data_IF_409751981941
#
_entry.id   IF_409751981941
#
_cell.length_a   1.000
_cell.length_b   1.000
_cell.length_c   1.000
_cell.angle_alpha   90.00
_cell.angle_beta   90.00
_cell.angle_gamma   90.00
#
_symmetry.space_group_name_H-M   'P 1'
#
loop_
_entity.id
_entity.type
_entity.pdbx_description
1 polymer ?
#
# COMPACT_ATOMS: atom_id res chain seq x y z
N UNK A 1 11.26 12.57 -35.81
CA UNK A 1 9.89 13.51 -35.74
C UNK A 1 8.42 12.05 -34.45
N UNK A 2 8.36 11.40 -35.28
CA UNK A 2 7.36 10.42 -34.75
C UNK A 2 7.91 9.70 -33.58
N UNK A 3 9.23 9.32 -33.01
CA UNK A 3 9.69 8.67 -32.16
C UNK A 3 9.76 9.43 -31.29
N UNK A 4 10.07 10.83 -31.28
CA UNK A 4 10.19 12.07 -30.38
C UNK A 4 8.48 12.31 -29.62
N UNK A 5 7.67 12.07 -30.83
CA UNK A 5 6.19 12.76 -30.39
C UNK A 5 5.64 11.55 -29.45
N UNK A 6 6.13 10.09 -29.81
CA UNK A 6 5.77 9.14 -29.04
C UNK A 6 6.50 9.26 -27.26
N UNK A 7 7.23 9.50 -27.80
CA UNK A 7 8.34 9.01 -25.82
C UNK A 7 7.65 10.50 -25.04
N UNK A 8 7.60 11.88 -25.72
CA UNK A 8 6.59 12.87 -25.25
C UNK A 8 5.67 12.57 -24.94
N UNK A 9 4.89 11.95 -25.52
CA UNK A 9 3.25 11.30 -24.99
C UNK A 9 3.22 10.23 -23.75
N UNK A 10 4.50 9.21 -23.94
CA UNK A 10 4.98 8.45 -23.12
C UNK A 10 5.21 8.88 -21.91
N UNK A 11 5.73 9.94 -21.61
CA UNK A 11 6.65 11.17 -20.26
C UNK A 11 5.51 11.60 -20.10
N UNK A 12 4.45 12.38 -21.23
CA UNK A 12 3.61 13.12 -20.06
C UNK A 12 2.20 11.59 -19.19
N UNK A 13 2.05 10.83 -19.96
CA UNK A 13 1.23 9.52 -19.63
C UNK A 13 1.62 9.33 -18.11
N UNK A 14 2.86 8.88 -18.18
CA UNK A 14 4.09 9.05 -16.37
C UNK A 14 3.74 9.62 -15.59
N UNK A 15 3.77 10.59 -16.34
CA UNK A 15 3.66 12.27 -15.46
C UNK A 15 1.52 12.28 -15.04
N UNK A 16 1.63 11.99 -15.92
CA UNK A 16 -0.69 12.03 -15.65
C UNK A 16 -0.65 10.82 -14.71
N UNK A 17 0.02 9.85 -14.67
CA UNK A 17 0.24 8.18 -14.18
C UNK A 17 -1.52 7.42 -14.73
N UNK A 18 -1.53 8.02 -16.28
CA UNK A 18 -2.11 7.80 -17.11
C UNK A 18 -2.16 5.88 -17.61
N UNK A 19 -2.94 5.19 -18.09
CA UNK A 19 -2.73 3.55 -18.31
C UNK A 19 -1.56 3.81 -19.39
N UNK A 20 -0.87 3.06 -19.90
CA UNK A 20 -1.00 2.64 -21.36
C UNK A 20 1.06 3.39 -21.20
N UNK A 21 1.85 4.07 -20.39
CA UNK A 21 2.99 4.98 -20.27
C UNK A 21 3.70 3.68 -20.66
N UNK A 22 3.71 3.10 -19.60
CA UNK A 22 5.30 1.53 -20.09
C UNK A 22 5.06 1.31 -21.79
N UNK A 23 4.24 1.21 -22.10
CA UNK A 23 3.70 0.62 -23.02
C UNK A 23 4.35 1.67 -24.31
N UNK A 24 4.22 3.03 -24.22
CA UNK A 24 4.13 4.11 -25.19
C UNK A 24 5.96 4.21 -24.71
N UNK A 25 6.46 4.37 -24.11
CA UNK A 25 8.34 4.23 -23.61
C UNK A 25 8.59 2.91 -24.04
N UNK A 26 8.19 2.15 -23.68
CA UNK A 26 8.42 1.04 -24.24
C UNK A 26 8.94 0.79 -26.04
N UNK A 27 7.93 1.49 -26.74
CA UNK A 27 7.50 1.77 -28.62
C UNK A 27 8.83 2.67 -28.02
N UNK A 28 8.59 3.88 -27.82
CA UNK A 28 9.85 4.61 -28.41
C UNK A 28 11.51 4.53 -28.76
N UNK A 29 11.65 3.52 -27.41
CA UNK A 29 12.56 2.52 -27.12
C UNK A 29 13.14 2.02 -28.65
N UNK A 30 12.18 1.01 -28.50
CA UNK A 30 11.94 0.18 -29.57
C UNK A 30 12.49 0.65 -31.06
N UNK A 31 11.26 1.86 -31.26
CA UNK A 31 11.38 3.05 -32.40
C UNK A 31 13.08 4.04 -32.02
N UNK A 32 13.65 3.73 -31.87
CA UNK A 32 15.10 4.65 -31.37
C UNK A 32 16.23 3.52 -32.02
N UNK A 33 15.64 2.41 -31.34
CA UNK A 33 16.64 1.53 -31.92
C UNK A 33 16.60 0.76 -33.66
N UNK A 34 15.39 0.39 -34.10
CA UNK A 34 15.19 0.19 -34.97
C UNK A 34 15.26 0.96 -36.11
N UNK A 35 14.92 2.21 -36.17
CA UNK A 35 15.21 3.57 -36.96
C UNK A 35 16.59 3.87 -36.95
N UNK A 36 17.06 4.48 -36.15
CA UNK A 36 18.48 5.19 -35.97
C UNK A 36 19.53 4.52 -36.05
N UNK A 37 19.39 3.12 -35.63
CA UNK A 37 20.43 2.56 -35.41
C UNK A 37 21.04 2.37 -37.11
N UNK A 38 20.17 1.64 -37.74
CA UNK A 38 20.35 1.28 -39.28
C UNK A 38 20.50 2.66 -40.01
N UNK A 39 19.97 3.56 -39.90
CA UNK A 39 20.45 5.14 -40.51
C UNK A 39 21.65 5.08 -40.17
N UNK A 40 21.99 5.57 -39.00
CA UNK A 40 23.67 5.83 -38.53
C UNK A 40 24.53 4.72 -39.17
N UNK A 41 24.23 3.60 -39.41
CA UNK A 41 24.82 2.35 -39.75
C UNK A 41 25.19 2.59 -41.09
N UNK A 42 24.21 3.19 -42.53
CA UNK A 42 24.36 3.44 -44.08
C UNK A 42 24.57 4.78 -43.79
N UNK A 43 24.42 5.88 -43.09
CA UNK A 43 25.38 6.88 -43.13
C UNK A 43 26.84 6.96 -42.98
N UNK A 44 27.07 6.20 -41.83
CA UNK A 44 28.43 5.46 -41.26
C UNK A 44 29.49 4.57 -42.33
N UNK A 45 28.64 3.76 -43.18
CA UNK A 45 29.35 3.11 -44.18
C UNK A 45 29.26 3.94 -45.75
N UNK A 46 28.36 4.79 -46.22
CA UNK A 46 28.15 5.28 -47.37
C UNK A 46 29.41 6.67 -47.53
N UNK A 47 28.89 7.65 -46.00
CA UNK A 47 29.72 8.83 -46.59
C UNK A 47 30.76 9.04 -45.47
N UNK A 48 32.08 8.71 -45.91
CA UNK A 48 33.41 9.05 -44.77
C UNK A 48 33.61 10.26 -45.11
N UNK A 49 33.13 11.12 -45.67
CA UNK A 49 33.47 12.95 -45.61
C UNK A 49 32.43 13.67 -44.59
N UNK A 50 31.23 13.15 -44.30
CA UNK A 50 30.50 13.76 -43.51
C UNK A 50 30.39 13.45 -41.78
N UNK A 51 31.92 13.05 -41.33
CA UNK A 51 32.46 13.13 -40.04
C UNK A 51 31.51 13.39 -39.23
N UNK A 52 31.78 15.29 -39.43
CA UNK A 52 30.72 15.58 -38.14
C UNK A 52 29.15 15.37 -37.99
N UNK A 53 28.80 15.50 -38.86
CA UNK A 53 27.50 14.80 -39.28
C UNK A 53 26.76 13.65 -38.43
N UNK A 54 27.76 12.07 -39.24
CA UNK A 54 28.00 11.26 -38.41
C UNK A 54 27.87 11.80 -36.75
N UNK A 55 28.63 12.09 -36.15
CA UNK A 55 29.59 11.79 -34.53
C UNK A 55 28.10 13.03 -34.07
N UNK A 56 27.50 13.87 -34.63
CA UNK A 56 26.61 14.41 -34.44
C UNK A 56 25.25 13.79 -34.35
N UNK A 57 24.74 12.96 -35.06
CA UNK A 57 23.73 11.60 -35.13
C UNK A 57 23.69 10.54 -34.32
N UNK A 58 24.99 10.29 -34.13
CA UNK A 58 25.78 9.34 -32.74
C UNK A 58 25.43 9.68 -31.32
N UNK A 59 25.87 11.21 -31.22
CA UNK A 59 25.52 11.81 -29.81
C UNK A 59 24.34 11.90 -29.91
N UNK A 60 23.23 12.86 -30.57
CA UNK A 60 21.93 12.71 -29.98
C UNK A 60 21.11 10.90 -29.97
N UNK A 61 21.52 10.09 -31.08
CA UNK A 61 21.12 8.88 -30.21
C UNK A 61 21.49 8.61 -29.03
N UNK A 62 23.12 8.25 -28.34
CA UNK A 62 23.04 8.29 -27.30
C UNK A 62 22.03 8.88 -25.88
N UNK A 63 22.39 10.19 -26.52
CA UNK A 63 22.15 11.68 -25.64
C UNK A 63 20.42 10.58 -25.37
N UNK A 64 19.68 10.63 -26.44
CA UNK A 64 18.07 10.22 -26.33
C UNK A 64 17.68 8.63 -25.57
N UNK A 65 18.88 7.75 -25.88
CA UNK A 65 19.01 6.78 -25.43
C UNK A 65 19.28 6.60 -23.68
N UNK A 66 20.13 7.72 -23.84
CA UNK A 66 20.06 8.09 -22.11
C UNK A 66 19.04 8.32 -21.21
N UNK A 67 18.30 9.25 -21.69
CA UNK A 67 17.10 10.01 -21.59
C UNK A 67 15.94 8.71 -21.57
N UNK A 68 15.74 7.89 -22.46
CA UNK A 68 14.82 6.64 -21.97
C UNK A 68 15.28 6.02 -20.79
N UNK A 69 16.65 5.43 -20.29
CA UNK A 69 17.29 4.64 -19.29
C UNK A 69 16.90 5.41 -18.13
N UNK A 70 17.33 6.84 -18.31
CA UNK A 70 16.98 7.04 -16.93
C UNK A 70 15.29 7.00 -16.62
N UNK A 71 14.13 7.34 -17.29
CA UNK A 71 12.68 7.34 -17.44
C UNK A 71 12.68 6.20 -16.91
N UNK A 72 13.34 5.18 -17.35
CA UNK A 72 13.26 3.54 -16.83
C UNK A 72 13.62 3.41 -15.00
N UNK A 73 14.87 3.43 -14.67
CA UNK A 73 15.34 4.06 -13.52
C UNK A 73 14.60 4.63 -12.51
N UNK A 74 13.63 5.20 -12.84
CA UNK A 74 12.89 5.94 -11.87
C UNK A 74 11.74 4.98 -11.56
N UNK A 75 12.09 3.66 -11.63
CA UNK A 75 10.85 3.06 -10.51
C UNK A 75 11.68 2.67 -9.78
N UNK A 76 10.56 2.40 -8.40
CA UNK A 76 11.23 1.68 -7.07
C UNK A 76 11.76 0.63 -7.09
N UNK A 77 12.41 0.29 -6.73
CA UNK A 77 13.34 -1.18 -6.86
C UNK A 77 12.81 -1.87 -6.32
N UNK A 78 12.42 -3.48 -7.08
CA UNK A 78 12.21 -4.53 -6.42
C UNK A 78 12.31 -4.94 -5.15
N UNK A 79 13.92 -4.94 -4.52
CA UNK A 79 14.09 -4.56 -3.18
C UNK A 79 13.39 -3.93 -2.02
N UNK A 80 13.34 -2.93 -2.42
CA UNK A 80 12.46 -1.71 -1.52
C UNK A 80 10.82 -2.65 -1.54
N UNK A 81 10.38 -2.58 -2.61
CA UNK A 81 8.90 -3.27 -2.47
C UNK A 81 8.53 -4.66 -1.44
N UNK A 82 9.83 -5.68 -2.23
CA UNK A 82 9.88 -6.79 -1.39
C UNK A 82 9.82 -6.47 0.28
N UNK A 83 11.04 -5.57 0.44
CA UNK A 83 11.40 -5.06 2.19
C UNK A 83 9.92 -4.70 3.31
N UNK A 84 9.05 -4.04 1.76
CA UNK A 84 7.93 -3.53 2.74
C UNK A 84 6.45 -4.17 2.51
N UNK A 85 7.02 -5.47 1.92
CA UNK A 85 5.83 -6.59 1.46
C UNK A 85 6.24 -7.32 3.12
N UNK A 86 7.55 -7.52 3.01
CA UNK A 86 7.94 -8.67 4.65
C UNK A 86 7.67 -7.91 5.88
N UNK A 87 7.52 -5.89 5.56
CA UNK A 87 6.93 -5.33 6.98
C UNK A 87 5.63 -5.34 6.71
N UNK A 88 4.81 -5.42 5.78
CA UNK A 88 3.58 -5.62 6.17
C UNK A 88 2.76 -6.93 6.69
N UNK A 89 3.24 -8.13 6.34
CA UNK A 89 3.41 -9.73 6.54
C UNK A 89 4.09 -9.75 7.86
N UNK A 90 4.87 -9.25 8.60
CA UNK A 90 5.89 -9.12 9.85
C UNK A 90 4.33 -8.55 10.60
N UNK A 91 3.70 -7.73 9.79
CA UNK A 91 2.61 -6.58 11.07
C UNK A 91 1.25 -7.56 11.18
N UNK A 92 0.76 -8.17 9.87
CA UNK A 92 -0.30 -9.21 9.55
C UNK A 92 0.27 -10.36 10.75
N UNK A 93 0.95 -11.05 10.28
CA UNK A 93 1.48 -12.39 11.40
C UNK A 93 1.48 -11.90 12.94
N UNK A 94 1.64 -10.89 13.47
CA UNK A 94 2.08 -10.14 14.74
C UNK A 94 0.70 -10.11 15.26
N UNK A 95 -0.47 -9.16 14.53
CA UNK A 95 -1.60 -9.07 14.56
C UNK A 95 -2.09 -10.94 14.93
N UNK A 96 -2.51 -11.66 14.12
CA UNK A 96 -3.06 -12.56 14.47
C UNK A 96 -2.74 -13.71 15.92
N UNK A 97 -1.17 -13.10 15.64
CA UNK A 97 -0.64 -13.55 17.39
C UNK A 97 -1.37 -12.97 18.31
N UNK A 98 -1.10 -11.78 18.14
CA UNK A 98 -2.13 -11.22 19.50
C UNK A 98 -3.33 -11.62 19.82
N UNK A 99 -4.53 -11.41 18.64
CA UNK A 99 -5.27 -12.11 18.33
C UNK A 99 -5.53 -13.67 18.98
N UNK A 100 -4.44 -14.31 18.54
CA UNK A 100 -5.02 -15.74 19.00
C UNK A 100 -4.94 -15.39 20.46
N UNK A 101 -3.98 -14.76 21.12
CA UNK A 101 -3.40 -14.48 22.93
C UNK A 101 -4.77 -14.39 23.08
N UNK A 102 -5.08 -13.06 22.84
CA UNK A 102 -5.64 -12.60 23.43
C UNK A 102 -7.59 -13.24 23.69
N UNK A 103 -7.99 -14.03 22.68
CA UNK A 103 -8.38 -15.29 22.63
C UNK A 103 -8.38 -16.05 23.50
N UNK A 104 -7.12 -16.68 23.99
CA UNK A 104 -6.32 -17.77 25.19
C UNK A 104 -6.99 -16.79 26.14
N UNK A 105 -6.27 -15.98 26.64
CA UNK A 105 -6.67 -14.87 27.75
C UNK A 105 -8.42 -14.87 28.37
N UNK A 106 -9.08 -14.50 27.58
CA UNK A 106 -10.41 -15.07 27.70
C UNK A 106 -10.70 -16.52 27.86
N UNK A 107 -10.83 -17.41 27.08
CA UNK A 107 -10.68 -18.46 27.70
C UNK A 107 -10.30 -19.00 28.75
N UNK A 108 -9.46 -18.08 29.37
CA UNK A 108 -8.43 -18.98 30.59
C UNK A 108 -9.70 -18.13 31.53
N UNK A 109 -10.04 -16.92 31.41
CA UNK A 109 -10.95 -16.39 32.46
C UNK A 109 -12.43 -16.50 32.26
N UNK A 110 -12.86 -17.28 31.51
CA UNK A 110 -14.18 -17.90 31.77
C UNK A 110 -14.06 -18.61 32.43
N UNK A 111 -13.33 -19.48 32.81
CA UNK A 111 -12.88 -20.76 33.40
C UNK A 111 -12.86 -20.15 35.26
N UNK A 112 -12.27 -18.90 34.93
CA UNK A 112 -11.80 -18.54 36.53
C UNK A 112 -13.50 -18.04 37.10
N UNK A 113 -13.91 -19.38 38.47
CA UNK A 113 -14.70 -18.71 38.75
C UNK A 113 -14.42 -17.67 40.13
N UNK A 114 -14.03 -17.23 40.07
CA UNK A 114 -13.10 -16.09 41.01
C UNK A 114 -13.52 -14.47 40.35
N UNK A 115 -13.99 -14.69 39.04
CA UNK A 115 -13.70 -13.58 38.70
C UNK A 115 -15.01 -13.06 38.27
N UNK A 116 -15.52 -11.61 38.53
CA UNK A 116 -16.52 -10.91 38.12
C UNK A 116 -17.12 -10.91 37.02
N UNK A 117 -18.20 -11.82 36.72
CA UNK A 117 -18.98 -11.44 35.29
C UNK A 117 -19.08 -10.55 34.79
N UNK A 118 -19.07 -9.05 35.74
CA UNK A 118 -18.98 -7.57 34.74
C UNK A 118 -17.70 -7.75 34.02
N UNK A 119 -16.78 -8.21 34.39
CA UNK A 119 -15.37 -7.91 33.62
C UNK A 119 -15.21 -8.73 32.75
N UNK A 120 -15.81 -9.61 32.83
CA UNK A 120 -15.27 -10.78 32.03
C UNK A 120 -16.48 -10.09 30.36
N UNK A 121 -17.56 -9.87 30.80
CA UNK A 121 -18.42 -9.46 29.72
C UNK A 121 -18.35 -7.92 29.46
N UNK A 122 -17.16 -7.17 29.84
CA UNK A 122 -16.59 -6.16 29.19
C UNK A 122 -15.51 -6.59 28.38
N UNK A 123 -14.80 -7.34 29.19
CA UNK A 123 -13.58 -7.98 28.23
C UNK A 123 -14.34 -8.33 27.05
N UNK A 124 -15.05 -9.26 26.69
CA UNK A 124 -15.67 -10.21 25.79
C UNK A 124 -16.20 -9.02 24.67
N UNK A 125 -16.46 -7.62 25.34
CA UNK A 125 -16.98 -6.74 24.32
C UNK A 125 -16.43 -5.93 23.56
N UNK A 126 -15.23 -5.60 24.32
CA UNK A 126 -13.61 -5.77 23.59
C UNK A 126 -13.08 -6.07 22.97
N UNK A 127 -13.25 -7.63 22.69
CA UNK A 127 -12.88 -8.85 21.85
C UNK A 127 -13.30 -9.04 20.81
N UNK A 128 -14.85 -8.97 21.16
CA UNK A 128 -15.52 -8.91 19.68
C UNK A 128 -15.85 -7.45 18.69
N UNK A 129 -15.51 -6.45 19.51
CA UNK A 129 -15.26 -5.19 18.58
C UNK A 129 -14.37 -5.11 18.02
N UNK A 130 -12.80 -5.22 18.27
CA UNK A 130 -11.86 -5.66 17.87
C UNK A 130 -11.74 -6.29 17.10
N UNK A 131 -12.28 -7.55 17.16
CA UNK A 131 -12.74 -8.08 15.93
C UNK A 131 -13.42 -7.63 14.58
N UNK A 132 -14.26 -7.18 14.98
CA UNK A 132 -15.35 -6.10 14.10
C UNK A 132 -14.48 -5.36 13.36
N UNK A 133 -13.69 -4.22 14.04
CA UNK A 133 -12.40 -3.57 13.12
C UNK A 133 -11.76 -4.54 12.29
N UNK A 134 -10.90 -5.09 12.94
CA UNK A 134 -9.90 -6.10 12.43
C UNK A 134 -10.67 -6.77 11.03
N UNK A 135 -11.52 -7.40 11.25
CA UNK A 135 -12.12 -7.65 10.01
C UNK A 135 -12.55 -6.73 8.78
N UNK A 136 -13.02 -5.83 9.56
CA UNK A 136 -13.34 -4.37 8.15
C UNK A 136 -11.71 -4.18 7.57
N UNK A 137 -10.64 -3.88 8.72
CA UNK A 137 -9.62 -3.61 7.82
C UNK A 137 -9.08 -4.59 7.10
N UNK A 138 -9.49 -5.88 7.42
CA UNK A 138 -8.78 -7.23 6.25
C UNK A 138 -9.58 -6.92 5.08
N UNK A 139 -11.18 -6.85 5.12
CA UNK A 139 -12.11 -6.54 3.84
C UNK A 139 -11.45 -5.43 3.22
N UNK A 140 -10.75 -3.78 3.67
CA UNK A 140 -10.03 -2.81 2.77
C UNK A 140 -8.75 -3.95 2.31
N UNK A 141 -8.02 -4.37 2.89
CA UNK A 141 -7.12 -4.99 2.52
C UNK A 141 -7.01 -5.90 1.41
N UNK A 142 -8.15 -7.03 1.01
CA UNK A 142 -8.37 -7.55 0.45
C UNK A 142 -9.01 -6.75 -1.18
N UNK A 143 -9.59 -5.92 -0.67
CA UNK A 143 -10.43 -5.35 -1.69
C UNK A 143 -9.32 -4.22 -2.80
N UNK A 144 -8.38 -3.84 -1.86
CA UNK A 144 -7.10 -3.10 -2.64
C UNK A 144 -6.27 -3.91 -3.36
N UNK A 145 -6.06 -5.64 -2.94
CA UNK A 145 -5.33 -6.83 -3.49
C UNK A 145 -6.32 -6.99 -5.06
N UNK A 146 -7.54 -6.96 -4.72
CA UNK A 146 -8.27 -7.71 -5.90
C UNK A 146 -8.26 -6.63 -6.92
N UNK A 147 -8.93 -5.55 -6.29
CA UNK A 147 -8.76 -4.05 -7.54
C UNK A 147 -6.92 -3.75 -8.18
N UNK A 148 -6.00 -4.18 -7.43
CA UNK A 148 -4.79 -4.05 -7.82
C UNK A 148 -4.11 -4.97 -9.53
N UNK A 149 -5.37 -5.96 -9.39
CA UNK A 149 -4.58 -7.06 -10.55
C UNK A 149 -5.18 -8.83 -10.33
N UNK A 150 -5.57 -9.07 -11.15
CA UNK A 150 -6.52 -10.16 -11.61
C UNK A 150 -5.78 -11.44 -10.76
N UNK A 151 -4.66 -11.68 -11.15
CA UNK A 151 -3.99 -12.89 -10.47
C UNK A 151 -3.60 -12.82 -8.80
N UNK A 152 -3.55 -11.17 -8.30
CA UNK A 152 -3.92 -11.23 -6.81
C UNK A 152 -4.80 -12.34 -5.65
N UNK A 153 -5.65 -12.57 -6.37
CA UNK A 153 -6.87 -13.72 -5.77
C UNK A 153 -5.93 -14.75 -5.24
N UNK A 154 -5.01 -15.41 -6.31
CA UNK A 154 -3.93 -16.27 -5.75
C UNK A 154 -3.48 -16.35 -4.57
N UNK A 155 -3.50 -15.09 -3.95
CA UNK A 155 -2.45 -14.41 -2.39
C UNK A 155 -3.59 -14.64 -1.55
N UNK A 156 -4.45 -14.89 -1.50
CA UNK A 156 -5.93 -15.19 -0.20
C UNK A 156 -5.94 -16.48 -0.25
N UNK A 157 -5.78 -17.20 0.52
CA UNK A 157 -6.34 -18.87 0.86
C UNK A 157 -7.42 -18.15 1.63
N UNK A 158 -8.32 -19.56 1.60
CA UNK A 158 -9.73 -19.88 2.08
C UNK A 158 -10.16 -19.16 3.23
N UNK A 159 -8.82 -19.40 4.32
CA UNK A 159 -9.13 -18.51 5.62
C UNK A 159 -9.05 -17.64 5.59
N UNK A 160 -8.95 -16.63 4.36
CA UNK A 160 -8.57 -15.26 4.17
C UNK A 160 -7.27 -15.13 4.41
N UNK A 161 -6.15 -15.78 5.07
CA UNK A 161 -4.54 -15.60 5.39
C UNK A 161 -4.38 -14.85 3.98
N UNK A 162 -3.10 -13.76 3.97
CA UNK A 162 -2.62 -13.17 2.67
C UNK A 162 -1.34 -13.53 2.65
N UNK A 163 -0.75 -13.91 1.47
CA UNK A 163 0.74 -14.28 1.30
C UNK A 163 1.17 -13.02 0.07
N UNK A 164 1.84 -11.86 0.77
CA UNK A 164 2.35 -11.00 0.36
C UNK A 164 3.51 -11.40 -0.65
N UNK A 165 3.82 -12.65 -1.00
CA UNK A 165 4.92 -12.72 -2.15
C UNK A 165 4.53 -13.13 -3.15
N UNK A 166 2.90 -13.49 -2.96
CA UNK A 166 2.55 -13.90 -4.58
C UNK A 166 1.83 -12.69 -5.38
N UNK A 167 1.51 -11.39 -4.86
CA UNK A 167 1.08 -10.43 -4.69
C UNK A 167 2.18 -9.92 -6.01
N UNK A 168 1.42 -8.91 -6.80
CA UNK A 168 1.77 -8.16 -8.15
C UNK A 168 1.27 -6.85 -7.84
N UNK A 169 2.08 -5.99 -8.75
CA UNK A 169 1.90 -4.75 -8.80
C UNK A 169 1.65 -3.94 -7.79
N UNK A 170 2.95 -3.84 -7.01
CA UNK A 170 3.16 -3.38 -5.34
C UNK A 170 2.93 -2.11 -5.61
N UNK A 171 3.71 -1.47 -6.49
CA UNK A 171 4.14 0.12 -6.70
C UNK A 171 2.43 0.72 -7.02
N UNK A 172 1.56 0.02 -7.57
CA UNK A 172 0.47 0.74 -8.04
C UNK A 172 -0.50 1.48 -7.11
N UNK A 173 -0.84 2.79 -6.99
CA UNK A 173 -1.99 3.74 -6.19
C UNK A 173 -3.45 3.37 -6.72
N UNK A 174 -3.53 3.27 -7.21
CA UNK A 174 -5.23 3.38 -7.98
C UNK A 174 -6.02 2.43 -7.23
N UNK A 175 -6.21 1.26 -7.27
CA UNK A 175 -6.45 0.51 -6.49
C UNK A 175 -6.83 1.18 -4.84
N UNK A 176 -5.75 1.65 -4.25
CA UNK A 176 -5.59 2.30 -2.58
C UNK A 176 -6.57 3.16 -2.98
N UNK A 177 -6.29 3.76 -4.05
CA UNK A 177 -7.50 5.49 -4.09
C UNK A 177 -9.22 5.09 -4.42
N UNK A 178 -9.09 4.11 -5.32
CA UNK A 178 -10.84 3.42 -5.15
C UNK A 178 -11.14 3.01 -4.02
N UNK A 179 -10.43 2.35 -3.54
CA UNK A 179 -10.90 1.49 -2.41
C UNK A 179 -11.35 2.64 -0.93
N UNK A 180 -9.77 3.28 -1.05
CA UNK A 180 -10.63 4.50 0.17
C UNK A 180 -11.09 5.56 0.05
N UNK A 181 -11.09 5.86 -1.12
CA UNK A 181 -11.94 7.17 -1.36
C UNK A 181 -13.01 6.93 -2.31
N UNK A 182 -12.93 6.20 -2.90
CA UNK A 182 -14.21 5.58 -3.89
C UNK A 182 -13.90 6.09 -5.20
N UNK A 183 -15.52 5.80 -6.15
CA UNK A 183 -15.40 6.21 -7.27
C UNK A 183 -16.61 7.49 -7.81
N UNK A 184 -16.09 7.90 -8.83
CA UNK A 184 -17.77 8.48 -9.45
C UNK A 184 -19.41 7.37 -8.91
N UNK A 185 -18.10 6.38 -8.92
CA UNK A 185 -20.28 5.16 -8.95
C UNK A 185 -20.06 4.75 -7.75
N UNK A 186 -19.03 4.74 -7.01
CA UNK A 186 -19.07 4.03 -5.32
C UNK A 186 -18.72 4.81 -4.14
N UNK A 187 -18.90 4.34 -3.03
CA UNK A 187 -18.15 5.77 -1.32
C UNK A 187 -17.20 4.15 -1.23
N UNK A 188 -16.25 5.35 -1.24
CA UNK A 188 -14.66 4.36 -0.08
C UNK A 188 -15.20 4.25 0.91
N UNK A 189 -14.38 3.37 0.99
CA UNK A 189 -14.48 2.38 2.32
C UNK A 189 -13.38 3.05 3.85
N UNK A 190 -12.62 4.28 3.12
CA UNK A 190 -12.24 4.60 4.07
C UNK A 190 -12.58 5.74 5.43
N UNK A 191 -13.68 6.35 4.79
CA UNK A 191 -14.34 7.74 6.13
C UNK A 191 -15.22 6.55 6.90
N UNK A 192 -16.15 5.15 6.70
CA UNK A 192 -16.21 4.33 7.44
C UNK A 192 -15.01 3.82 8.24
N UNK A 193 -13.80 3.29 8.06
CA UNK A 193 -12.81 3.13 8.76
C UNK A 193 -12.55 3.87 10.01
N UNK A 194 -12.27 5.37 9.49
CA UNK A 194 -12.35 6.52 10.72
C UNK A 194 -13.31 6.00 11.32
N UNK A 195 -14.79 6.45 11.20
CA UNK A 195 -15.41 5.97 12.00
C UNK A 195 -15.60 5.16 12.92
N UNK A 196 -15.07 4.52 12.55
CA UNK A 196 -14.58 2.45 13.43
C UNK A 196 -13.65 2.83 14.24
N UNK A 197 -12.72 3.52 13.96
CA UNK A 197 -11.12 3.47 14.72
C UNK A 197 -11.86 4.49 15.94
N UNK A 198 -12.76 5.49 15.33
CA UNK A 198 -13.21 6.56 16.56
C UNK A 198 -13.88 5.97 17.34
N UNK A 199 -14.94 5.49 17.51
CA UNK A 199 -15.79 4.28 17.95
C UNK A 199 -14.63 3.40 19.19
N UNK A 200 -13.31 3.09 18.20
CA UNK A 200 -13.19 1.71 18.26
C UNK A 200 -12.27 2.49 20.11
N UNK A 201 -11.50 4.14 19.56
CA UNK A 201 -10.76 4.64 20.39
C UNK A 201 -11.67 4.85 21.77
N UNK A 202 -13.00 5.48 21.78
CA UNK A 202 -13.96 5.60 22.53
C UNK A 202 -14.19 4.25 24.03
N UNK A 203 -14.18 3.30 23.18
CA UNK A 203 -14.71 1.79 23.78
C UNK A 203 -13.45 1.55 24.41
N UNK A 204 -12.19 1.61 23.96
CA UNK A 204 -11.02 1.32 24.60
C UNK A 204 -10.42 2.09 25.50
N UNK A 205 -10.80 4.14 25.89
CA UNK A 205 -10.52 4.55 26.56
C UNK A 205 -11.45 4.85 27.72
N UNK A 206 -12.91 4.38 27.17
CA UNK A 206 -13.93 3.70 28.57
C UNK A 206 -13.34 2.75 29.64
N UNK A 207 -12.68 1.76 29.18
CA UNK A 207 -12.13 0.82 29.75
C UNK A 207 -10.77 0.32 30.54
N UNK A 208 -9.80 1.94 29.78
CA UNK A 208 -8.79 1.30 30.15
C UNK A 208 -8.43 2.57 31.56
N UNK A 209 -7.56 1.92 32.44
CA UNK A 209 -7.13 2.25 33.51
C UNK A 209 -5.87 3.83 32.93
N UNK A 210 -6.14 4.70 33.95
CA UNK A 210 -4.84 6.31 33.51
C UNK A 210 -3.76 6.00 32.81
N UNK A 211 -3.26 4.33 33.13
CA UNK A 211 -1.94 4.38 32.94
C UNK A 211 -1.86 4.12 31.51
N UNK A 212 -3.00 3.77 30.45
CA UNK A 212 -3.13 3.14 29.37
C UNK A 212 -3.53 4.29 28.27
N UNK A 213 -3.91 5.37 28.82
CA UNK A 213 -5.06 6.44 28.31
C UNK A 213 -3.92 7.10 27.37
N UNK A 214 -2.90 7.51 28.00
CA UNK A 214 -1.97 8.29 26.96
C UNK A 214 -1.27 7.32 25.69
N UNK A 215 -1.09 6.11 25.80
CA UNK A 215 -0.59 5.50 25.06
C UNK A 215 -1.36 4.33 23.90
N UNK A 216 -2.90 4.67 24.02
CA UNK A 216 -4.32 4.45 23.39
C UNK A 216 -4.11 5.68 22.88
N UNK A 217 -3.93 6.87 22.91
CA UNK A 217 -3.87 7.99 22.31
C UNK A 217 -3.19 7.97 21.13
N UNK A 218 -1.72 7.65 21.66
CA UNK A 218 -0.89 7.85 21.03
C UNK A 218 -0.76 6.67 19.84
N UNK A 219 -1.08 5.73 20.47
CA UNK A 219 -0.89 4.31 19.07
C UNK A 219 -2.06 4.70 18.03
N UNK A 220 -3.57 5.28 18.47
CA UNK A 220 -4.52 5.18 17.73
C UNK A 220 -4.75 6.64 17.35
N UNK A 221 -4.00 7.42 17.45
CA UNK A 221 -3.68 8.54 16.68
C UNK A 221 -3.87 8.51 15.43
N UNK A 222 -4.84 9.56 14.64
CA UNK A 222 -5.61 9.93 13.43
C UNK A 222 -5.63 11.04 13.30
N UNK A 223 -4.64 11.67 14.01
CA UNK A 223 -5.14 13.21 13.46
C UNK A 223 -3.88 13.99 12.27
N UNK A 224 -2.78 13.11 11.79
CA UNK A 224 -2.17 13.58 10.48
C UNK A 224 -0.75 14.34 10.85
N UNK A 225 0.13 14.50 10.08
CA UNK A 225 1.14 15.13 10.98
C UNK A 225 0.66 16.84 10.54
N UNK A 226 -0.14 17.14 9.62
CA UNK A 226 -0.69 18.32 9.06
C UNK A 226 -2.74 18.43 8.70
N UNK A 227 -2.94 18.71 10.50
CA UNK A 227 -4.44 18.12 10.51
C UNK A 227 -4.96 19.39 10.27
N UNK A 228 -4.51 20.56 9.92
CA UNK A 228 -5.52 21.56 9.38
C UNK A 228 -5.11 22.47 7.71
N UNK A 229 -4.09 21.11 7.41
CA UNK A 229 -4.31 21.37 5.38
C UNK A 229 -4.89 20.20 5.07
N UNK A 230 -4.37 18.55 5.82
CA UNK A 230 -5.15 17.27 4.80
C UNK A 230 -5.33 16.71 5.87
N UNK A 231 -6.30 15.36 5.57
CA UNK A 231 -7.24 14.85 6.51
C UNK A 231 -6.11 13.86 6.64
N UNK A 232 -5.86 13.06 7.66
CA UNK A 232 -4.61 11.74 7.67
C UNK A 232 -5.48 10.48 7.12
N UNK A 233 -6.06 10.42 6.73
CA UNK A 233 -7.14 9.48 5.40
C UNK A 233 -6.01 9.88 4.03
N UNK A 234 -6.15 11.00 3.33
CA UNK A 234 -5.45 11.82 2.75
C UNK A 234 -4.07 11.51 2.73
N UNK A 235 -3.26 11.68 3.64
CA UNK A 235 -2.03 12.00 3.92
C UNK A 235 -1.33 10.40 3.85
N UNK A 236 -2.07 9.90 4.64
CA UNK A 236 -2.12 8.04 4.34
C UNK A 236 -1.79 7.51 3.29
N UNK A 237 -2.72 7.83 2.65
CA UNK A 237 -3.76 6.51 1.53
C UNK A 237 -3.70 7.39 0.35
N UNK A 238 -3.37 8.70 0.31
CA UNK A 238 -3.69 9.61 -1.29
C UNK A 238 -2.42 9.46 -2.01
N UNK A 239 -2.49 8.71 -3.47
CA UNK A 239 -1.30 8.32 -4.09
C UNK A 239 -0.35 7.54 -3.53
N UNK A 240 -1.12 7.01 -2.47
CA UNK A 240 -0.49 5.69 -1.85
C UNK A 240 -0.26 4.30 -2.51
N UNK A 241 0.98 4.05 -2.28
CA UNK A 241 1.17 2.97 -3.19
C UNK A 241 0.66 1.35 -2.70
N UNK A 242 0.13 0.32 -3.55
CA UNK A 242 -0.83 -0.58 -2.68
C UNK A 242 0.02 -1.10 -1.26
N UNK A 243 1.54 -1.52 -1.36
CA UNK A 243 2.08 -1.98 -0.41
C UNK A 243 2.72 -1.02 0.81
N UNK A 244 2.57 0.36 0.18
CA UNK A 244 2.60 1.61 1.66
C UNK A 244 0.89 1.44 2.23
N UNK A 245 -0.27 1.07 1.71
CA UNK A 245 -1.21 1.46 1.96
C UNK A 245 -1.51 -0.11 2.98
N UNK A 246 -1.14 -1.64 2.26
CA UNK A 246 -0.92 -2.46 3.40
C UNK A 246 -0.05 -2.79 4.85
N UNK A 247 1.04 -2.07 4.89
CA UNK A 247 1.60 -1.74 5.71
C UNK A 247 1.09 -0.27 6.64
N UNK A 248 0.25 0.19 6.51
CA UNK A 248 -0.66 1.11 7.10
C UNK A 248 -2.08 0.39 7.83
N UNK A 249 -2.60 -0.11 7.05
CA UNK A 249 -3.65 -0.71 7.46
C UNK A 249 -3.12 -2.33 8.11
N UNK A 250 -2.10 -3.03 8.15
CA UNK A 250 -1.97 -4.01 8.82
C UNK A 250 -1.23 -3.62 10.00
N UNK A 251 -0.30 -1.98 10.17
CA UNK A 251 0.08 -1.58 11.12
C UNK A 251 -1.37 -1.48 12.42
N UNK A 252 -2.22 -1.01 11.72
CA UNK A 252 -3.43 -0.80 12.40
C UNK A 252 -3.99 -2.01 12.93
N UNK A 253 -4.54 -3.06 12.24
CA UNK A 253 -4.62 -4.31 12.92
C UNK A 253 -3.55 -4.53 14.26
N UNK A 254 -2.04 -4.35 14.04
CA UNK A 254 -1.51 -4.70 15.22
C UNK A 254 -2.41 -4.00 16.36
N UNK A 255 -1.89 -2.62 16.08
CA UNK A 255 -2.46 -1.57 16.88
C UNK A 255 -3.64 -1.73 18.21
N UNK A 256 -4.58 -2.01 17.33
CA UNK A 256 -5.96 -2.68 18.12
C UNK A 256 -5.89 -4.24 18.88
N UNK A 257 -4.90 -4.86 18.19
CA UNK A 257 -5.20 -6.22 19.04
C UNK A 257 -4.35 -6.13 20.32
N UNK A 258 -3.16 -5.02 20.07
CA UNK A 258 -2.03 -4.79 20.99
C UNK A 258 -2.93 -4.15 22.20
N UNK A 259 -3.35 -3.07 21.97
CA UNK A 259 -4.37 -2.37 22.55
C UNK A 259 -5.05 -3.37 23.54
N UNK A 260 -6.01 -3.90 22.94
CA UNK A 260 -6.82 -5.08 23.80
C UNK A 260 -6.45 -5.86 24.13
N UNK A 261 -4.83 -6.32 24.01
CA UNK A 261 -4.32 -7.48 25.13
C UNK A 261 -4.00 -6.89 26.48
N UNK A 262 -3.94 -5.44 26.10
CA UNK A 262 -3.25 -4.51 27.70
C UNK A 262 -4.06 -4.41 28.03
N UNK A 263 -5.43 -3.89 27.58
CA UNK A 263 -6.94 -3.44 28.74
C UNK A 263 -7.36 -5.06 28.90
N UNK A 264 -7.22 -6.52 28.34
CA UNK A 264 -7.57 -7.40 28.47
C UNK A 264 -6.78 -7.92 30.12
N UNK A 265 -5.45 -7.65 30.19
CA UNK A 265 -4.54 -7.82 31.60
C UNK A 265 -4.95 -7.02 32.31
N UNK A 266 -5.30 -5.72 32.18
CA UNK A 266 -6.47 -4.87 33.56
C UNK A 266 -7.71 -5.56 34.19
N UNK A 267 -8.17 -5.73 32.96
CA UNK A 267 -9.92 -6.50 33.10
C UNK A 267 -10.00 -8.11 33.92
N UNK A 268 -8.92 -8.72 33.57
CA UNK A 268 -8.97 -10.21 33.87
C UNK A 268 -7.76 -10.57 35.43
#
# INVERSE_FOLDING_TARGET
VITGFIFITGILFKIMHWPGAGVALTVSVLLTVVLFIPVLVVHALKDKENQVQNFSILIFVLSFMAVNIMVFALKVSKNVLTSMAVSAKVNMKTSRMLESGNTLVLKAADIDSTLSPDRLDQAALIHEKTGELNDYIQEIIMDILLATHDDNQEAIAEDGTIDLRLTKDLDVHKSTELVIFGSELGTGKGEMLIESLEKHLELLLAHAGPELDSQIKELLDISGQYPDEVSWLAETFGQAPMISAMISLSNLQFKIQFLEGEILKELL
#
